data_IF_295417695349
#
_entry.id   IF_295417695349
#
_cell.length_a   1.000
_cell.length_b   1.000
_cell.length_c   1.000
_cell.angle_alpha   90.00
_cell.angle_beta   90.00
_cell.angle_gamma   90.00
#
_symmetry.space_group_name_H-M   'P 1'
#
loop_
_entity.id
_entity.type
_entity.pdbx_description
1 polymer ?
#
# COMPACT_ATOMS: atom_id res chain seq x y z
N UNK A 1 -13.52 -7.62 -26.72
CA UNK A 1 -13.10 -6.30 -26.76
C UNK A 1 -13.07 -5.28 -25.91
N UNK A 2 -14.89 -4.65 -25.10
CA UNK A 2 -14.35 -4.04 -23.89
C UNK A 2 -13.08 -4.49 -22.96
N UNK A 3 -13.33 -5.57 -22.28
CA UNK A 3 -12.58 -6.41 -21.27
C UNK A 3 -11.21 -6.45 -21.76
N UNK A 4 -10.96 -6.45 -22.81
CA UNK A 4 -9.16 -6.74 -23.36
C UNK A 4 -8.63 -5.42 -23.72
N UNK A 5 -9.60 -4.31 -23.94
CA UNK A 5 -8.63 -2.97 -24.18
C UNK A 5 -8.57 -2.62 -22.28
N UNK A 6 -9.17 -2.67 -21.50
CA UNK A 6 -8.97 -2.35 -19.87
C UNK A 6 -7.69 -3.17 -19.29
N UNK A 7 -7.51 -4.36 -20.02
CA UNK A 7 -6.31 -4.97 -19.25
C UNK A 7 -5.15 -4.88 -19.96
N UNK A 8 -5.50 -4.01 -21.30
CA UNK A 8 -4.45 -3.15 -22.31
C UNK A 8 -4.10 -2.27 -21.11
N UNK A 9 -5.42 -1.23 -21.12
CA UNK A 9 -4.85 0.16 -19.85
C UNK A 9 -4.28 -0.58 -18.68
N UNK A 10 -4.30 -1.89 -18.21
CA UNK A 10 -4.01 -2.15 -16.80
C UNK A 10 -2.42 -2.35 -17.23
N UNK A 11 -2.06 -2.95 -18.36
CA UNK A 11 -0.79 -3.09 -18.54
C UNK A 11 0.08 -2.13 -18.60
N UNK A 12 -0.07 -1.29 -19.50
CA UNK A 12 0.12 0.01 -19.92
C UNK A 12 0.98 0.86 -18.21
N UNK A 13 -0.38 1.07 -17.89
CA UNK A 13 -0.33 1.52 -16.28
C UNK A 13 0.98 0.80 -15.65
N UNK A 14 0.72 -0.32 -15.57
CA UNK A 14 1.96 -1.45 -14.73
C UNK A 14 2.97 -1.14 -15.18
N UNK A 15 3.65 -0.84 -16.76
CA UNK A 15 4.82 -1.17 -17.24
C UNK A 15 5.15 0.59 -17.14
N UNK A 16 4.62 0.88 -16.99
CA UNK A 16 4.97 2.22 -16.82
C UNK A 16 5.49 3.07 -15.35
N UNK A 17 4.71 2.24 -14.29
CA UNK A 17 5.09 2.28 -12.71
C UNK A 17 6.30 1.79 -12.88
N UNK A 18 6.19 0.01 -13.41
CA UNK A 18 7.65 -1.01 -12.87
C UNK A 18 8.77 0.25 -13.91
N UNK A 19 8.65 0.63 -14.68
CA UNK A 19 10.06 0.98 -15.64
C UNK A 19 10.58 2.63 -14.78
N UNK A 20 9.56 3.20 -13.79
CA UNK A 20 9.87 4.52 -13.46
C UNK A 20 9.97 4.62 -12.00
N UNK A 21 9.37 3.33 -11.38
CA UNK A 21 8.93 3.78 -9.58
C UNK A 21 8.65 2.11 -9.26
N UNK A 22 9.07 1.10 -9.72
CA UNK A 22 8.98 0.43 -8.87
C UNK A 22 9.73 -0.06 -7.81
N UNK A 23 9.16 0.00 -6.04
CA UNK A 23 8.90 -0.31 -4.96
C UNK A 23 8.52 1.05 -4.42
N UNK A 24 8.50 1.71 -5.07
CA UNK A 24 8.29 3.28 -4.70
C UNK A 24 6.63 3.86 -4.76
N UNK A 25 5.90 4.64 -4.16
CA UNK A 25 4.67 4.39 -3.75
C UNK A 25 3.84 4.31 -5.23
N UNK A 26 4.15 5.46 -5.98
CA UNK A 26 3.42 5.43 -7.16
C UNK A 26 4.17 6.39 -8.18
N UNK A 27 4.05 6.67 -9.29
CA UNK A 27 4.11 7.19 -10.06
C UNK A 27 4.24 8.60 -10.59
N UNK A 28 5.03 9.36 -11.16
CA UNK A 28 4.42 10.40 -12.00
C UNK A 28 4.90 10.42 -13.13
N UNK A 29 3.86 10.47 -14.08
CA UNK A 29 3.61 8.96 -15.89
C UNK A 29 4.60 10.33 -16.49
N UNK A 30 3.92 11.56 -16.58
CA UNK A 30 4.71 12.54 -17.29
C UNK A 30 6.46 12.98 -16.81
N UNK A 31 6.50 13.10 -15.76
CA UNK A 31 8.14 13.25 -15.24
C UNK A 31 9.20 12.22 -15.09
N UNK A 32 8.21 10.77 -15.53
CA UNK A 32 8.75 9.55 -15.43
C UNK A 32 9.76 9.95 -14.61
N UNK A 33 9.33 9.62 -12.93
CA UNK A 33 9.62 9.54 -11.83
C UNK A 33 8.70 9.33 -10.48
N UNK A 34 9.24 8.86 -9.83
CA UNK A 34 9.10 8.38 -8.00
C UNK A 34 8.46 9.52 -7.75
N UNK A 35 6.73 9.01 -7.24
CA UNK A 35 5.95 9.59 -6.12
C UNK A 35 6.03 9.16 -4.96
N UNK A 36 6.81 9.74 -4.17
CA UNK A 36 6.76 9.36 -2.62
C UNK A 36 5.66 10.32 -1.75
N UNK A 37 4.31 9.98 -0.95
CA UNK A 37 4.04 10.75 0.14
C UNK A 37 4.54 10.43 1.04
N UNK A 38 4.59 11.74 2.01
CA UNK A 38 5.23 11.08 3.33
C UNK A 38 3.86 9.83 3.89
N UNK A 39 2.59 10.60 3.86
CA UNK A 39 1.28 9.60 4.44
C UNK A 39 1.24 8.11 3.78
N UNK A 40 1.93 8.15 3.44
CA UNK A 40 2.22 6.15 2.73
C UNK A 40 3.26 5.47 3.83
N UNK A 41 4.30 5.93 4.52
CA UNK A 41 5.43 5.65 5.30
C UNK A 41 6.44 5.81 4.62
N UNK A 42 6.30 6.93 3.65
CA UNK A 42 8.02 7.00 2.87
C UNK A 42 8.69 6.51 1.76
N UNK A 43 9.84 6.49 1.54
CA UNK A 43 9.92 6.01 0.34
C UNK A 43 10.28 4.25 0.37
N UNK A 44 10.12 3.46 0.98
CA UNK A 44 10.34 2.15 0.92
C UNK A 44 8.71 1.59 1.39
N UNK A 45 7.85 1.74 1.03
CA UNK A 45 6.12 1.24 1.21
C UNK A 45 6.21 1.39 -0.41
N UNK A 46 6.03 0.03 -1.25
CA UNK A 46 5.10 -0.15 -2.43
C UNK A 46 3.89 -0.24 -2.34
N UNK A 47 3.36 0.96 -2.35
CA UNK A 47 1.69 1.30 -2.13
C UNK A 47 1.11 0.99 -3.78
N UNK A 48 1.00 1.18 -4.84
CA UNK A 48 0.71 0.67 -6.49
C UNK A 48 1.32 -0.62 -6.45
N UNK A 49 2.13 -1.42 -5.67
CA UNK A 49 2.42 -2.82 -6.13
C UNK A 49 1.63 -4.04 -5.39
N UNK A 50 1.22 -3.17 -4.10
CA UNK A 50 0.31 -4.17 -3.37
C UNK A 50 -1.06 -4.12 -3.72
N UNK A 51 -1.14 -2.48 -4.32
CA UNK A 51 -2.97 -1.93 -4.22
C UNK A 51 -3.35 -2.43 -6.01
N UNK A 52 -1.86 -3.15 -6.53
CA UNK A 52 -2.38 -3.31 -8.16
C UNK A 52 -3.07 -5.14 -8.03
N UNK A 53 -2.09 -5.37 -7.19
CA UNK A 53 -1.66 -7.25 -7.24
C UNK A 53 -2.94 -7.75 -7.44
N UNK A 54 -3.90 -7.62 -6.80
CA UNK A 54 -5.27 -8.18 -6.44
C UNK A 54 -6.06 -8.04 -7.99
N UNK A 55 -6.03 -6.81 -8.60
CA UNK A 55 -6.19 -6.59 -10.05
C UNK A 55 -5.78 -7.13 -10.90
N UNK A 56 -4.17 -7.60 -10.45
CA UNK A 56 -3.69 -8.09 -11.78
C UNK A 56 -3.98 -9.74 -11.95
N UNK A 57 -3.94 -10.19 -10.61
CA UNK A 57 -4.33 -11.54 -10.34
C UNK A 57 -5.92 -11.64 -11.07
N UNK A 58 -6.82 -11.25 -10.80
CA UNK A 58 -8.32 -11.33 -11.36
C UNK A 58 -7.95 -10.92 -12.96
N UNK A 59 -7.54 -10.07 -13.84
CA UNK A 59 -7.13 -9.64 -15.01
C UNK A 59 -6.98 -11.19 -15.65
N UNK A 60 -5.99 -12.07 -14.60
CA UNK A 60 -4.80 -13.26 -15.42
C UNK A 60 -3.43 -12.93 -15.85
N UNK A 61 -3.36 -11.52 -15.17
CA UNK A 61 -1.92 -10.87 -15.68
C UNK A 61 -0.97 -11.80 -14.67
N UNK A 62 -0.17 -13.05 -15.51
CA UNK A 62 0.46 -14.02 -14.38
C UNK A 62 1.53 -13.79 -13.72
N UNK A 63 1.93 -13.13 -14.98
CA UNK A 63 3.68 -12.51 -15.07
C UNK A 63 3.94 -11.52 -14.08
N UNK A 64 3.13 -10.12 -14.21
CA UNK A 64 3.37 -9.26 -14.10
C UNK A 64 2.48 -9.33 -12.35
N UNK A 65 1.82 -10.01 -11.88
CA UNK A 65 0.97 -10.63 -10.38
C UNK A 65 2.40 -11.27 -9.80
N UNK A 66 3.17 -12.64 -10.49
CA UNK A 66 4.11 -13.03 -10.09
C UNK A 66 5.30 -12.07 -9.35
N UNK A 67 5.79 -10.61 -10.07
CA UNK A 67 6.34 -10.11 -9.87
C UNK A 67 6.15 -9.40 -8.86
N UNK A 68 5.05 -9.00 -8.44
CA UNK A 68 4.00 -8.10 -7.78
C UNK A 68 4.14 -9.45 -6.15
N UNK A 69 3.90 -10.37 -6.48
CA UNK A 69 3.84 -10.89 -5.38
C UNK A 69 5.66 -11.45 -4.37
N UNK A 70 6.32 -11.88 -5.50
CA UNK A 70 7.85 -11.64 -5.02
C UNK A 70 7.93 -10.27 -4.38
N UNK A 71 8.42 -9.27 -5.10
CA UNK A 71 7.94 -8.15 -4.66
C UNK A 71 8.36 -8.17 -3.00
N UNK A 72 6.49 -8.06 -2.84
CA UNK A 72 5.81 -7.99 -1.18
C UNK A 72 6.40 -8.91 -0.51
N UNK A 73 6.81 -10.27 -1.31
CA UNK A 73 7.22 -11.39 -0.03
C UNK A 73 8.22 -11.24 0.76
N UNK A 74 9.71 -10.29 -0.19
CA UNK A 74 10.77 -10.60 -0.14
C UNK A 74 11.53 -9.14 0.35
N UNK A 75 10.22 -7.65 -0.19
CA UNK A 75 10.91 -6.86 0.08
C UNK A 75 9.62 -5.68 1.36
N UNK A 76 8.72 -6.16 1.07
CA UNK A 76 7.59 -5.23 2.02
C UNK A 76 7.58 -5.87 3.07
N UNK A 77 8.00 -4.64 4.41
CA UNK A 77 8.27 -5.04 5.26
C UNK A 77 7.92 -3.84 6.36
N UNK A 78 6.49 -3.82 7.06
CA UNK A 78 6.01 -2.24 7.26
C UNK A 78 6.48 -1.80 8.42
N UNK A 79 7.43 -2.26 9.03
CA UNK A 79 8.55 -2.46 10.11
C UNK A 79 9.56 -1.26 9.50
N UNK A 80 9.69 -1.56 8.49
CA UNK A 80 10.94 -0.41 7.26
C UNK A 80 10.18 1.03 7.36
N UNK A 81 9.10 1.09 7.77
CA UNK A 81 8.11 2.51 7.22
C UNK A 81 9.01 3.61 8.06
N UNK A 82 9.24 4.47 8.00
CA UNK A 82 9.90 5.83 8.45
C UNK A 82 8.90 6.95 8.69
N UNK A 83 7.92 7.07 7.67
CA UNK A 83 6.99 8.49 7.16
C UNK A 83 6.33 8.15 8.29
N UNK A 84 5.14 9.26 7.96
CA UNK A 84 3.96 9.18 8.60
C UNK A 84 3.28 8.65 8.16
N UNK A 85 2.44 7.01 8.64
CA UNK A 85 0.98 6.82 7.80
C UNK A 85 -0.13 7.24 8.28
N UNK A 86 -1.42 7.21 6.99
CA UNK A 86 -2.45 7.52 7.45
C UNK A 86 -3.25 6.72 7.92
N UNK A 87 -3.47 6.19 8.46
CA UNK A 87 -4.62 5.62 9.49
C UNK A 87 -5.64 4.90 8.30
N UNK A 88 -6.28 5.80 7.80
CA UNK A 88 -7.42 5.60 6.55
C UNK A 88 -6.69 4.90 5.00
N UNK A 89 -5.67 5.81 4.71
CA UNK A 89 -5.12 5.33 3.41
C UNK A 89 -4.28 3.87 4.12
N UNK A 90 -3.69 3.51 4.70
CA UNK A 90 -2.99 2.29 4.99
C UNK A 90 -3.81 0.99 5.33
N UNK A 91 -4.86 1.77 6.11
CA UNK A 91 -6.03 0.48 6.00
C UNK A 91 -6.39 0.21 4.41
N UNK A 92 -7.17 0.89 3.60
CA UNK A 92 -7.31 0.22 2.85
C UNK A 92 -6.83 0.28 1.52
N UNK A 93 -5.92 0.48 1.51
CA UNK A 93 -4.84 0.17 0.39
C UNK A 93 -4.00 -1.42 0.81
N UNK A 94 -3.19 -0.96 1.82
CA UNK A 94 -1.86 -2.04 2.01
C UNK A 94 -2.92 -3.20 2.79
N UNK A 95 -3.23 -2.71 4.03
CA UNK A 95 -4.72 -4.31 4.32
C UNK A 95 -5.42 -4.40 4.12
N UNK A 96 -6.07 -3.96 3.48
CA UNK A 96 -7.21 -4.55 2.12
C UNK A 96 -6.60 -5.34 1.19
N UNK A 97 -5.54 -4.25 0.03
CA UNK A 97 -5.10 -5.18 -0.47
C UNK A 97 -4.33 -6.39 -0.40
N UNK A 98 -3.34 -6.73 0.78
CA UNK A 98 -2.85 -7.94 1.50
C UNK A 98 -4.39 -8.88 1.86
N UNK A 99 -5.18 -8.28 2.59
CA UNK A 99 -6.10 -9.45 2.84
C UNK A 99 -6.93 -10.25 1.42
N UNK A 100 -7.09 -8.75 0.88
CA UNK A 100 -7.53 -9.08 -0.96
C UNK A 100 -6.91 -11.12 -1.62
N UNK A 101 -5.27 -10.48 -1.63
CA UNK A 101 -5.30 -11.38 -2.13
C UNK A 101 -4.31 -12.63 -0.71
N UNK A 102 -4.30 -12.58 0.08
CA UNK A 102 -4.99 -14.01 0.79
C UNK A 102 -5.90 -14.88 0.29
N UNK A 103 -7.10 -13.79 0.58
CA UNK A 103 -8.53 -14.49 -0.56
C UNK A 103 -8.67 -15.04 -1.02
N UNK A 104 -7.52 -14.37 -2.62
CA UNK A 104 -7.67 -14.98 -3.55
C UNK A 104 -6.75 -15.63 -3.76
N UNK A 105 -5.32 -15.77 -2.95
CA UNK A 105 -4.51 -17.00 -3.50
C UNK A 105 -4.40 -18.35 -2.27
N UNK A 106 -4.80 -17.81 -1.11
CA UNK A 106 -4.33 -18.85 0.12
C UNK A 106 -2.83 -18.80 0.47
N UNK A 107 -1.90 -18.06 0.19
CA UNK A 107 -0.97 -17.90 0.58
C UNK A 107 -0.78 -17.16 1.65
N UNK A 108 0.17 -17.84 2.57
CA UNK A 108 -0.18 -17.38 4.30
C UNK A 108 1.15 -16.02 4.34
N UNK A 109 1.70 -16.04 3.64
CA UNK A 109 2.71 -14.55 3.92
C UNK A 109 1.66 -13.33 4.04
N UNK A 110 0.99 -13.42 3.05
CA UNK A 110 0.23 -12.31 2.95
C UNK A 110 -0.59 -11.96 4.60
N UNK A 111 -0.90 -13.07 4.72
CA UNK A 111 -1.78 -12.69 6.56
C UNK A 111 -0.34 -12.05 7.19
N UNK A 112 0.29 -13.26 7.22
CA UNK A 112 1.52 -12.16 8.39
C UNK A 112 1.86 -10.65 7.95
N UNK A 113 1.96 -10.23 6.51
CA UNK A 113 2.23 -9.24 6.16
C UNK A 113 0.99 -7.96 6.73
N UNK A 114 -0.25 -8.30 6.40
CA UNK A 114 -1.56 -7.87 6.74
C UNK A 114 -1.70 -7.46 8.41
N UNK A 115 -1.09 -8.56 8.71
CA UNK A 115 -0.70 -8.43 10.63
C UNK A 115 0.21 -7.23 10.86
N UNK A 116 1.05 -7.33 10.20
CA UNK A 116 2.10 -5.88 10.58
C UNK A 116 1.70 -4.71 10.63
N UNK A 117 0.71 -4.98 9.25
CA UNK A 117 0.07 -3.24 8.92
C UNK A 117 -1.06 -2.99 10.31
N UNK A 118 -1.54 -4.13 10.27
CA UNK A 118 -2.66 -3.94 11.29
C UNK A 118 -2.33 -3.82 12.54
N UNK A 119 -1.00 -4.35 13.28
CA UNK A 119 -0.45 -3.88 14.53
C UNK A 119 0.13 -2.57 14.51
N UNK A 120 0.71 -2.36 13.21
CA UNK A 120 1.64 -0.60 12.78
C UNK A 120 0.19 0.32 13.44
N UNK A 121 -0.76 -0.16 12.92
CA UNK A 121 -2.37 0.74 12.86
C UNK A 121 -2.66 1.29 14.89
N UNK A 122 -2.47 0.26 15.70
CA UNK A 122 -2.90 0.15 17.02
C UNK A 122 -2.80 1.39 17.73
N UNK A 123 -1.49 2.40 17.48
CA UNK A 123 -1.66 2.95 18.45
C UNK A 123 -2.48 4.41 18.33
N UNK A 124 -3.19 3.98 17.11
CA UNK A 124 -3.90 5.55 16.63
C UNK A 124 -5.22 5.31 17.56
N UNK A 125 -5.24 4.39 18.16
CA UNK A 125 -6.89 3.94 18.54
C UNK A 125 -6.55 4.12 20.37
N UNK A 126 -5.20 4.44 21.06
CA UNK A 126 -4.86 5.00 21.96
C UNK A 126 -5.25 6.66 22.27
N UNK A 127 -6.36 6.72 22.37
CA UNK A 127 -6.83 7.97 22.62
C UNK A 127 -8.08 7.70 23.88
N UNK A 128 -8.71 8.80 24.56
CA UNK A 128 -9.86 8.52 25.54
C UNK A 128 -11.08 8.05 25.48
N UNK A 129 -11.43 8.30 23.80
CA UNK A 129 -12.74 7.99 22.99
C UNK A 129 -12.01 6.44 22.94
N UNK A 130 -11.40 5.93 22.28
CA UNK A 130 -11.21 5.13 21.53
C UNK A 130 -11.42 5.17 19.84
N UNK A 131 -11.84 6.59 19.58
CA UNK A 131 -11.99 6.82 18.45
C UNK A 131 -10.60 7.39 17.50
N UNK A 132 -9.57 6.89 16.34
CA UNK A 132 -8.70 6.77 15.95
C UNK A 132 -8.20 8.59 15.67
N UNK A 133 -6.81 8.64 15.99
CA UNK A 133 -6.13 9.83 15.59
C UNK A 133 -5.61 9.30 13.82
N UNK A 134 -6.03 10.35 12.97
CA UNK A 134 -5.26 10.55 11.85
C UNK A 134 -4.12 9.89 11.05
N UNK A 135 -3.68 9.90 11.86
CA UNK A 135 -1.96 9.84 11.57
C UNK A 135 -1.15 9.31 12.53
N UNK A 136 -0.17 8.45 12.52
CA UNK A 136 1.00 7.96 13.12
C UNK A 136 2.52 7.98 12.48
N UNK A 137 3.27 8.55 12.97
CA UNK A 137 4.38 9.13 13.07
C UNK A 137 5.09 7.71 13.01
N UNK A 138 6.09 6.72 11.94
CA UNK A 138 6.50 5.85 12.51
C UNK A 138 7.39 5.27 13.12
N UNK A 139 8.67 6.30 13.02
CA UNK A 139 9.89 6.24 13.79
C UNK A 139 9.16 6.80 15.55
N UNK A 140 8.61 7.39 15.99
CA UNK A 140 8.49 8.11 16.94
C UNK A 140 7.09 7.22 17.34
N UNK A 141 6.08 6.59 16.90
CA UNK A 141 5.34 6.14 17.22
C UNK A 141 3.72 6.71 17.56
N UNK A 142 3.96 8.17 17.62
CA UNK A 142 3.07 9.38 17.92
C UNK A 142 2.27 9.56 17.29
N UNK A 143 0.45 9.57 17.47
CA UNK A 143 -0.41 9.90 17.08
C UNK A 143 -0.92 10.59 16.93
N UNK A 144 -1.21 11.33 15.86
CA UNK A 144 -1.78 12.53 15.60
C UNK A 144 -2.83 13.06 14.61
N UNK A 145 -4.33 13.86 14.78
CA UNK A 145 -5.22 14.21 13.80
C UNK A 145 -4.78 15.42 12.94
N UNK A 146 -4.69 15.90 11.38
CA UNK A 146 -4.20 16.56 11.05
C UNK A 146 -4.43 18.01 11.29
N UNK A 147 -3.21 18.74 11.56
CA UNK A 147 -3.30 20.09 11.96
C UNK A 147 -4.07 21.21 11.43
N UNK A 148 -5.54 21.35 10.27
CA UNK A 148 -6.49 22.19 9.99
C UNK A 148 -7.93 20.96 10.00
N UNK A 149 -7.68 20.26 10.83
CA UNK A 149 -9.05 19.52 11.07
C UNK A 149 -9.21 20.39 12.88
N UNK A 150 -10.69 20.35 12.32
CA UNK A 150 -11.54 21.40 13.63
C UNK A 150 -12.14 20.44 15.16
N UNK A 151 -10.62 19.82 16.07
CA UNK A 151 -10.62 18.92 17.13
C UNK A 151 -9.73 18.17 17.58
N UNK A 152 -8.66 19.15 17.70
CA UNK A 152 -7.73 18.77 18.50
C UNK A 152 -8.15 18.98 20.24
#
# INVERSE_FOLDING_TARGET
>A
MRREKIKEMMIHAWNGYKNYSWGANEVRPIAKRVNNQAIFGGRDMPATIIDAADTLWIMGLTNEYKEARDYIETHFDMNKATGTISVFETTIRFLGGLLSLYALTKEDFYIDKAKSVAEALLPAFNTPSGIPMSNIDMKTKYAQNYNWANGG
#
